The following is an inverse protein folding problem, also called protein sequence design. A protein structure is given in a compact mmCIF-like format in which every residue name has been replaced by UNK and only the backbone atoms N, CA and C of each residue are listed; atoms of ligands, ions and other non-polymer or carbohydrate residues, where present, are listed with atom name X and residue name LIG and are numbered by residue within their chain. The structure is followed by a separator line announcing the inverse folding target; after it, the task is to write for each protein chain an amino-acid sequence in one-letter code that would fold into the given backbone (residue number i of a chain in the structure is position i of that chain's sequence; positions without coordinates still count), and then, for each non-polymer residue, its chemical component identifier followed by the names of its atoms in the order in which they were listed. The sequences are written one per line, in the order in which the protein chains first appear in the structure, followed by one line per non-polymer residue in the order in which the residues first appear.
data_IF_658111521586
#
_entry.id   IF_658111521586
#
_cell.length_a   1.000
_cell.length_b   1.000
_cell.length_c   1.000
_cell.angle_alpha   90.00
_cell.angle_beta   90.00
_cell.angle_gamma   90.00
#
_symmetry.space_group_name_H-M   'P 1'
#
loop_
_entity.id
_entity.type
_entity.pdbx_description
1 polymer ?
#
# COMPACT_ATOMS: atom_id res chain seq x y z
N UNK A 1 -2.24 59.39 -28.05
CA UNK A 1 -2.78 58.13 -28.23
C UNK A 1 -2.89 57.34 -26.90
N UNK A 2 -3.72 56.34 -26.76
CA UNK A 2 -3.49 55.51 -25.65
C UNK A 2 -2.36 54.23 -24.88
N UNK A 3 -2.39 54.17 -24.18
CA UNK A 3 -1.99 52.89 -22.96
C UNK A 3 -2.26 51.44 -23.51
N UNK A 4 -2.02 50.29 -22.93
CA UNK A 4 -0.96 49.81 -22.56
C UNK A 4 -0.90 47.99 -23.09
N UNK A 5 -0.32 47.33 -22.55
CA UNK A 5 0.18 46.11 -22.84
C UNK A 5 -0.15 44.61 -22.51
N UNK A 6 0.35 43.86 -23.58
CA UNK A 6 0.42 42.12 -23.31
C UNK A 6 0.76 41.80 -24.13
N UNK A 7 2.58 41.17 -23.81
CA UNK A 7 3.46 40.59 -24.70
C UNK A 7 3.44 39.13 -24.48
N UNK A 8 2.79 37.87 -24.93
CA UNK A 8 3.32 37.01 -25.28
C UNK A 8 4.47 35.98 -24.93
N UNK A 9 3.48 34.54 -25.05
CA UNK A 9 4.20 32.97 -24.65
C UNK A 9 4.93 32.58 -24.08
N UNK A 10 4.35 31.55 -23.08
CA UNK A 10 4.34 30.27 -23.61
C UNK A 10 6.21 29.13 -23.56
N UNK A 11 6.36 28.38 -22.40
CA UNK A 11 7.10 27.56 -21.84
C UNK A 11 8.21 27.27 -22.81
N UNK A 12 9.96 26.88 -22.55
CA UNK A 12 10.60 25.76 -23.12
C UNK A 12 11.99 25.47 -22.53
N UNK A 13 12.60 24.90 -21.56
CA UNK A 13 12.82 23.51 -21.20
C UNK A 13 14.61 22.72 -20.55
N UNK A 14 14.08 22.54 -19.74
CA UNK A 14 15.38 21.26 -18.97
C UNK A 14 16.78 22.13 -19.13
N UNK A 15 17.36 21.50 -17.51
CA UNK A 15 18.78 21.68 -17.45
C UNK A 15 19.71 21.20 -15.83
N UNK A 16 20.00 20.71 -15.69
CA UNK A 16 21.20 20.41 -14.56
C UNK A 16 21.10 20.68 -13.29
N UNK A 17 20.75 20.23 -12.23
CA UNK A 17 21.68 19.65 -10.79
C UNK A 17 22.67 19.79 -10.55
N UNK A 18 23.23 20.03 -9.24
CA UNK A 18 24.56 20.42 -8.58
C UNK A 18 25.12 21.31 -8.25
N UNK A 19 25.43 21.90 -7.46
CA UNK A 19 26.21 21.44 -5.76
C UNK A 19 26.14 22.82 -4.94
N UNK A 20 25.69 22.19 -3.40
CA UNK A 20 26.11 23.05 -2.54
C UNK A 20 27.56 22.61 -1.95
N UNK A 21 28.04 23.34 -1.63
CA UNK A 21 29.27 23.98 -0.45
C UNK A 21 29.89 25.25 -0.28
N UNK A 22 29.98 25.91 0.67
CA UNK A 22 29.57 26.91 2.29
C UNK A 22 30.48 27.67 2.47
N UNK A 23 30.37 28.27 3.08
CA UNK A 23 31.05 29.54 3.85
C UNK A 23 31.28 30.90 3.02
N UNK A 24 30.67 31.62 3.57
CA UNK A 24 30.88 33.31 3.66
C UNK A 24 29.90 34.53 4.28
N UNK A 25 29.76 34.18 5.28
CA UNK A 25 29.07 35.26 5.80
C UNK A 25 29.86 35.60 6.63
N UNK A 26 31.02 36.88 6.74
CA UNK A 26 32.07 37.52 7.63
C UNK A 26 30.98 38.74 7.94
N UNK A 27 30.17 38.19 9.51
CA UNK A 27 29.90 39.17 10.16
C UNK A 27 30.61 40.70 10.58
N UNK A 28 30.39 41.52 10.15
CA UNK A 28 31.08 42.71 10.61
C UNK A 28 31.53 42.83 12.26
N UNK A 29 31.86 43.69 13.20
CA UNK A 29 31.71 43.59 14.47
C UNK A 29 30.98 44.78 14.88
N UNK A 30 29.69 44.02 14.53
CA UNK A 30 28.51 44.82 15.20
C UNK A 30 28.21 44.93 16.64
N UNK A 31 27.84 45.77 17.40
CA UNK A 31 27.97 45.47 19.19
C UNK A 31 26.86 45.09 19.09
N UNK A 32 26.26 43.57 19.94
CA UNK A 32 25.54 43.10 20.36
C UNK A 32 24.10 44.08 20.68
N UNK A 33 23.29 44.29 19.98
CA UNK A 33 21.81 45.28 20.70
C UNK A 33 21.88 44.79 21.94
N UNK A 34 21.39 46.15 22.87
CA UNK A 34 21.30 45.92 24.28
C UNK A 34 19.99 45.57 24.37
N UNK A 35 19.63 44.28 24.82
CA UNK A 35 18.59 43.81 25.04
C UNK A 35 17.84 44.02 26.65
N UNK A 36 17.27 44.69 26.70
CA UNK A 36 16.82 44.68 28.13
C UNK A 36 16.46 43.50 28.81
N UNK A 37 17.53 43.19 29.98
CA UNK A 37 17.24 41.65 30.22
C UNK A 37 16.18 42.07 31.66
N UNK A 38 15.54 42.93 32.16
CA UNK A 38 14.63 43.08 32.92
C UNK A 38 13.58 43.06 32.45
N UNK A 39 13.05 43.65 31.17
CA UNK A 39 11.66 43.33 30.43
C UNK A 39 11.67 41.94 29.89
N UNK A 40 12.29 41.12 29.32
CA UNK A 40 12.94 39.66 29.04
C UNK A 40 12.32 39.18 30.00
N UNK A 41 13.03 38.91 31.39
CA UNK A 41 12.21 38.50 32.90
C UNK A 41 11.06 38.69 33.21
N UNK A 42 10.73 40.05 33.19
CA UNK A 42 9.11 40.44 33.42
C UNK A 42 8.41 39.95 32.07
N UNK A 43 8.64 39.69 30.86
CA UNK A 43 7.70 39.31 29.86
C UNK A 43 7.59 37.81 29.85
N UNK A 44 8.54 37.65 30.40
CA UNK A 44 8.70 35.36 30.21
C UNK A 44 9.00 34.62 31.45
N UNK A 45 8.52 35.45 32.38
CA UNK A 45 8.47 34.81 33.98
C UNK A 45 7.47 34.58 34.11
N UNK A 46 7.31 32.71 34.55
CA UNK A 46 6.35 31.77 34.79
C UNK A 46 5.78 32.60 36.13
N UNK A 47 4.38 32.83 36.12
CA UNK A 47 3.53 33.48 36.80
C UNK A 47 3.05 32.74 37.94
N UNK A 48 3.89 32.61 39.17
CA UNK A 48 3.33 32.64 40.50
C UNK A 48 1.85 32.40 41.02
N UNK A 49 1.15 31.71 41.40
CA UNK A 49 -0.17 31.39 42.28
C UNK A 49 -0.47 32.73 42.27
N UNK A 50 -1.56 33.29 42.51
CA UNK A 50 -1.71 34.37 43.49
C UNK A 50 -2.40 34.23 44.75
N UNK A 51 -2.03 35.00 45.42
CA UNK A 51 -2.04 35.21 47.27
C UNK A 51 -3.57 36.02 46.99
N UNK A 52 -4.38 35.70 47.14
CA UNK A 52 -5.63 36.94 47.65
C UNK A 52 -5.38 37.18 49.19
N UNK A 53 -5.39 38.19 49.40
CA UNK A 53 -5.44 38.43 51.16
C UNK A 53 -5.93 39.88 51.37
N UNK A 54 -7.40 39.77 51.55
CA UNK A 54 -7.66 41.21 52.65
C UNK A 54 -8.78 40.89 53.39
N UNK A 55 -8.88 40.67 54.59
CA UNK A 55 -10.36 40.11 55.25
C UNK A 55 -9.70 39.41 57.26
N UNK A 56 -8.97 39.28 57.68
CA UNK A 56 -8.44 39.91 58.96
C UNK A 56 -8.86 38.05 59.97
N UNK A 57 -8.33 38.71 61.21
CA UNK A 57 -8.68 37.62 62.43
C UNK A 57 -8.34 36.23 62.62
N UNK A 58 -7.19 36.29 63.62
CA UNK A 58 -7.12 35.37 64.39
C UNK A 58 -7.56 33.54 64.94
N UNK A 59 -6.34 32.79 64.48
CA UNK A 59 -6.41 31.70 65.12
C UNK A 59 -5.12 30.61 64.78
N UNK A 60 -4.47 30.29 65.96
CA UNK A 60 -3.05 29.75 65.70
C UNK A 60 -3.57 28.25 64.79
N UNK A 61 -3.24 27.82 63.43
CA UNK A 61 -2.65 26.74 62.81
C UNK A 61 -1.73 25.93 62.07
N UNK A 62 -0.95 24.79 62.86
CA UNK A 62 0.31 24.01 62.09
C UNK A 62 0.60 24.60 60.94
N UNK A 63 2.16 24.20 60.55
CA UNK A 63 2.35 24.15 59.21
C UNK A 63 1.88 23.25 58.48
N UNK A 64 1.67 23.68 57.27
CA UNK A 64 1.40 22.54 56.25
C UNK A 64 2.86 22.03 55.55
N UNK A 65 2.89 21.16 55.39
CA UNK A 65 3.79 20.52 54.80
C UNK A 65 4.44 21.01 53.82
N UNK A 66 5.84 21.21 53.48
CA UNK A 66 6.29 21.22 51.80
C UNK A 66 6.13 20.34 51.01
N UNK A 67 5.00 20.47 49.95
CA UNK A 67 5.09 19.55 48.75
C UNK A 67 6.54 19.68 48.59
N UNK A 68 7.24 18.38 48.15
CA UNK A 68 8.40 18.23 47.18
C UNK A 68 8.42 18.99 46.34
N UNK A 69 9.43 20.06 45.70
CA UNK A 69 9.32 20.72 44.96
C UNK A 69 9.93 19.50 43.67
N UNK A 70 8.81 18.83 42.79
CA UNK A 70 9.34 18.13 41.77
C UNK A 70 10.66 18.69 40.85
N UNK A 71 12.11 18.30 40.52
CA UNK A 71 12.61 18.52 39.56
C UNK A 71 12.00 17.82 38.26
N UNK A 72 11.98 18.88 37.25
CA UNK A 72 11.36 18.97 35.78
C UNK A 72 12.65 18.91 35.10
N UNK A 73 13.31 18.12 34.12
CA UNK A 73 14.48 18.36 33.16
C UNK A 73 13.93 17.75 31.98
N UNK A 74 12.64 17.14 31.71
CA UNK A 74 12.34 17.32 30.35
C UNK A 74 11.40 18.55 30.39
N UNK A 75 11.52 18.94 29.02
CA UNK A 75 10.45 19.81 28.82
C UNK A 75 9.13 20.13 28.82
N UNK A 76 8.45 20.59 29.38
CA UNK A 76 7.44 20.56 30.08
C UNK A 76 5.66 20.26 28.82
N UNK A 77 5.97 20.13 27.29
CA UNK A 77 5.13 19.93 26.72
C UNK A 77 5.61 18.49 26.58
N UNK A 78 6.56 17.79 26.23
CA UNK A 78 7.29 16.48 26.37
C UNK A 78 6.72 16.09 26.92
N UNK A 79 6.66 16.38 28.58
CA UNK A 79 6.71 15.30 29.74
C UNK A 79 5.21 15.71 29.87
N UNK A 80 4.25 16.52 29.71
CA UNK A 80 2.32 16.42 29.68
C UNK A 80 2.27 15.53 28.75
N UNK A 81 2.64 15.43 27.60
CA UNK A 81 2.80 14.36 26.37
C UNK A 81 2.68 12.83 27.28
N UNK A 82 3.79 12.66 27.35
CA UNK A 82 4.31 11.26 28.05
C UNK A 82 2.99 11.20 29.43
N UNK A 83 3.31 11.77 30.11
CA UNK A 83 1.94 11.65 31.33
C UNK A 83 0.58 11.34 30.81
N UNK A 84 -0.06 12.34 29.82
CA UNK A 84 -1.16 11.73 29.05
C UNK A 84 -1.29 10.28 28.77
N UNK A 85 0.15 10.27 27.65
CA UNK A 85 0.05 8.47 27.65
C UNK A 85 -0.11 7.41 28.48
N UNK A 86 0.56 7.56 29.84
CA UNK A 86 0.60 7.06 30.89
C UNK A 86 -0.41 7.05 31.62
N UNK A 87 -1.51 7.67 31.58
CA UNK A 87 -2.89 7.44 31.65
C UNK A 87 -3.72 6.70 30.93
N UNK A 88 -3.43 6.39 29.91
CA UNK A 88 -4.15 5.85 28.34
C UNK A 88 -3.86 4.13 28.74
N UNK A 89 -2.60 3.92 29.70
CA UNK A 89 -1.88 2.36 29.78
C UNK A 89 -2.22 1.77 30.50
N UNK A 90 -2.87 0.84 30.83
CA UNK A 90 -3.70 0.38 31.80
C UNK A 90 -2.93 -0.83 32.31
N UNK A 91 -1.32 -1.08 32.42
CA UNK A 91 -0.56 -2.39 32.19
C UNK A 91 0.72 -1.40 33.31
N UNK A 92 1.33 -1.65 34.42
CA UNK A 92 2.18 -0.96 34.87
C UNK A 92 3.23 -1.24 34.21
N UNK A 93 4.38 -0.06 33.85
CA UNK A 93 5.23 -0.32 33.34
C UNK A 93 6.51 -1.30 33.43
N UNK A 94 6.84 -1.66 34.68
CA UNK A 94 7.53 -2.65 34.43
C UNK A 94 7.05 -4.11 33.88
N UNK A 95 5.66 -4.27 33.90
CA UNK A 95 5.17 -5.46 33.57
C UNK A 95 5.09 -5.34 31.65
N UNK A 96 4.94 -4.68 31.25
CA UNK A 96 5.32 -4.15 29.74
C UNK A 96 6.73 -4.13 29.13
N UNK A 97 7.51 -3.51 30.11
CA UNK A 97 9.20 -3.94 30.07
C UNK A 97 9.53 -5.57 30.08
N UNK A 98 8.79 -6.24 31.00
CA UNK A 98 9.18 -7.69 31.32
C UNK A 98 8.55 -8.09 29.51
N UNK A 99 7.34 -8.17 29.67
CA UNK A 99 6.56 -8.49 28.02
C UNK A 99 7.82 -8.28 27.00
N UNK A 100 8.15 -6.96 26.59
CA UNK A 100 8.98 -6.55 25.42
C UNK A 100 10.09 -6.94 25.64
N UNK A 101 10.72 -7.13 26.85
CA UNK A 101 12.16 -7.96 26.83
C UNK A 101 11.72 -9.35 26.69
N UNK A 102 10.60 -10.17 27.07
CA UNK A 102 10.16 -11.82 26.45
C UNK A 102 10.20 -11.53 25.09
N UNK A 103 9.50 -10.61 24.68
CA UNK A 103 9.00 -10.29 23.17
C UNK A 103 7.54 -11.10 23.11
N UNK A 104 6.73 -11.20 24.18
CA UNK A 104 5.04 -11.68 24.07
C UNK A 104 4.69 -11.29 23.26
N UNK A 105 4.39 -11.24 22.37
CA UNK A 105 2.84 -11.13 21.35
C UNK A 105 1.58 -11.56 22.55
N UNK A 106 1.51 -12.18 23.01
CA UNK A 106 0.09 -12.64 23.68
C UNK A 106 -0.23 -11.90 24.51
N UNK A 107 1.17 -10.96 25.49
CA UNK A 107 0.63 -9.90 26.03
C UNK A 107 0.60 -8.49 25.66
N UNK A 108 1.43 -8.30 24.61
CA UNK A 108 1.66 -6.53 23.91
C UNK A 108 1.24 -6.88 22.50
N UNK A 109 0.37 -6.16 22.09
CA UNK A 109 0.26 -5.97 20.70
C UNK A 109 0.87 -4.83 20.22
N UNK A 110 0.86 -5.09 19.02
CA UNK A 110 1.79 -3.63 17.63
C UNK A 110 1.38 -2.38 18.26
N UNK A 111 -0.09 -2.03 18.57
CA UNK A 111 -0.01 -0.63 18.85
C UNK A 111 0.39 -0.46 20.31
N UNK A 112 0.59 -1.06 20.99
CA UNK A 112 1.21 -1.18 22.34
C UNK A 112 2.22 -0.81 22.53
N UNK A 113 3.48 -1.13 21.65
CA UNK A 113 4.49 -1.39 21.41
C UNK A 113 5.09 -0.20 20.70
N UNK A 114 4.04 0.26 19.28
CA UNK A 114 4.43 1.54 18.63
C UNK A 114 4.06 2.63 19.97
N UNK A 115 3.49 2.51 20.69
CA UNK A 115 3.19 3.44 21.64
C UNK A 115 3.86 3.98 22.10
N UNK A 116 4.95 2.76 22.57
CA UNK A 116 5.99 2.92 23.90
C UNK A 116 7.13 3.45 23.09
N UNK A 117 7.28 2.68 21.52
CA UNK A 117 8.52 3.14 21.19
C UNK A 117 8.41 5.16 20.55
N UNK A 118 6.90 5.24 20.08
CA UNK A 118 7.11 6.72 20.36
C UNK A 118 7.27 8.01 21.52
N UNK A 119 6.91 7.15 23.16
CA UNK A 119 7.11 7.54 24.35
C UNK A 119 8.28 7.45 24.54
N UNK A 120 9.34 6.32 24.04
CA UNK A 120 10.83 6.06 24.25
C UNK A 120 11.77 7.50 24.93
N UNK A 121 12.37 7.65 25.15
CA UNK A 121 13.45 9.01 25.74
C UNK A 121 14.44 9.04 24.68
N UNK A 122 14.52 10.49 24.32
CA UNK A 122 15.83 10.52 22.93
C UNK A 122 16.96 10.37 23.38
N UNK A 123 18.24 10.45 22.98
CA UNK A 123 19.07 10.09 23.16
C UNK A 123 19.77 11.83 23.81
N UNK A 124 19.44 12.74 23.47
CA UNK A 124 19.62 13.89 24.29
C UNK A 124 18.62 14.23 25.79
N UNK A 125 17.58 13.43 26.09
CA UNK A 125 16.73 13.19 26.93
C UNK A 125 17.40 12.24 27.98
N UNK A 126 18.06 11.21 27.68
CA UNK A 126 18.46 10.47 28.17
C UNK A 126 20.64 10.68 28.70
N UNK A 127 20.94 11.40 27.92
CA UNK A 127 21.91 11.95 28.12
C UNK A 127 21.72 12.91 29.63
N UNK A 128 20.94 14.02 29.39
CA UNK A 128 20.46 14.54 30.59
C UNK A 128 20.12 13.89 31.97
N UNK A 129 18.98 12.63 31.99
CA UNK A 129 18.80 11.92 32.67
C UNK A 129 20.00 11.68 33.71
N UNK A 130 21.09 10.96 32.61
CA UNK A 130 22.43 10.64 33.44
C UNK A 130 23.21 11.31 33.95
N UNK A 131 23.10 12.86 33.82
CA UNK A 131 24.01 13.83 34.15
C UNK A 131 23.10 14.46 35.35
N UNK A 132 21.86 13.83 35.76
CA UNK A 132 21.54 14.56 37.10
C UNK A 132 22.22 13.34 38.70
N UNK A 133 22.49 14.62 39.25
CA UNK A 133 23.28 14.14 40.33
C UNK A 133 22.56 14.14 41.74
N UNK A 134 21.37 14.58 42.00
CA UNK A 134 20.00 14.49 42.75
C UNK A 134 19.90 13.38 42.73
N UNK A 135 18.53 13.07 44.09
CA UNK A 135 18.06 12.45 44.23
C UNK A 135 17.01 11.77 43.18
N UNK A 136 16.82 10.34 42.60
CA UNK A 136 15.86 10.25 41.34
C UNK A 136 14.57 10.53 42.18
N UNK A 137 14.38 9.93 43.47
CA UNK A 137 12.57 9.96 43.72
C UNK A 137 12.27 11.37 43.50
N UNK A 138 13.19 12.84 43.65
CA UNK A 138 12.44 14.04 43.84
C UNK A 138 12.02 14.07 41.98
N UNK A 139 12.50 13.27 41.23
CA UNK A 139 11.77 13.52 39.26
C UNK A 139 10.73 13.47 39.30
N UNK A 140 10.06 14.35 37.81
CA UNK A 140 8.92 14.66 37.20
C UNK A 140 8.43 12.81 36.92
N UNK A 141 7.38 12.73 36.73
CA UNK A 141 6.70 11.46 36.61
C UNK A 141 7.16 11.00 34.91
N UNK A 142 7.46 12.12 34.06
CA UNK A 142 8.13 11.48 32.68
C UNK A 142 9.76 11.24 32.91
N UNK A 143 10.51 11.89 33.51
CA UNK A 143 11.66 11.29 33.95
C UNK A 143 11.47 10.33 34.93
N UNK A 144 11.35 9.85 36.08
CA UNK A 144 10.85 8.33 36.34
C UNK A 144 10.81 7.56 35.37
N UNK A 145 9.84 7.56 34.66
CA UNK A 145 9.53 6.66 33.30
C UNK A 145 10.45 6.71 32.38
N UNK A 146 10.86 7.50 32.12
CA UNK A 146 12.36 7.35 31.36
C UNK A 146 13.47 6.45 32.05
N UNK A 147 13.91 6.46 33.46
CA UNK A 147 14.96 6.24 33.90
C UNK A 147 14.62 4.43 33.84
N UNK A 148 13.10 4.48 34.00
CA UNK A 148 12.99 2.87 34.01
C UNK A 148 13.09 2.03 33.05
N UNK A 149 12.59 3.08 31.55
CA UNK A 149 12.75 2.61 30.27
C UNK A 149 14.26 2.45 29.80
N UNK A 150 15.39 3.38 30.53
CA UNK A 150 16.54 3.46 30.61
C UNK A 150 17.29 1.90 31.15
N UNK A 151 16.66 1.30 32.04
CA UNK A 151 17.44 -0.03 32.74
C UNK A 151 17.38 -1.42 31.83
N UNK A 152 16.81 -0.90 30.29
CA UNK A 152 17.09 -1.60 28.82
C UNK A 152 18.23 -1.48 27.82
N UNK A 153 19.24 -2.10 28.28
CA UNK A 153 20.09 -1.34 26.94
C UNK A 153 19.26 -1.02 25.52
N UNK A 154 19.05 -0.17 24.99
CA UNK A 154 18.99 0.38 23.41
C UNK A 154 17.50 0.41 23.58
N UNK A 155 16.34 0.57 24.59
CA UNK A 155 15.03 0.15 24.79
C UNK A 155 14.45 0.47 23.27
N UNK A 156 14.91 1.64 22.49
CA UNK A 156 13.52 1.84 21.24
C UNK A 156 14.09 0.86 20.33
N UNK A 157 15.54 0.38 19.83
CA UNK A 157 15.53 -0.50 19.04
C UNK A 157 15.29 -2.27 19.15
N UNK A 158 15.35 -2.51 20.78
CA UNK A 158 14.36 -3.47 21.52
C UNK A 158 13.08 -3.73 20.98
N UNK A 159 12.32 -2.60 21.28
CA UNK A 159 11.17 -2.35 20.77
C UNK A 159 10.92 -2.47 19.59
N UNK A 160 11.26 -1.78 18.17
CA UNK A 160 11.41 -1.75 16.95
C UNK A 160 11.80 -3.15 16.43
N UNK A 161 12.32 -3.74 16.88
CA UNK A 161 12.73 -5.48 16.88
C UNK A 161 11.32 -6.27 16.86
N UNK A 162 10.72 -6.41 18.44
CA UNK A 162 10.02 -6.77 18.39
C UNK A 162 8.54 -6.45 17.84
N UNK A 163 8.33 -5.06 17.28
CA UNK A 163 7.51 -4.38 16.93
C UNK A 163 7.26 -5.63 15.40
N UNK A 164 8.56 -5.62 14.72
CA UNK A 164 8.67 -6.19 13.21
C UNK A 164 8.93 -7.64 13.62
N UNK A 165 8.84 -7.79 14.71
CA UNK A 165 8.74 -9.60 15.13
C UNK A 165 7.29 -10.12 14.84
N UNK A 166 6.59 -9.05 15.66
CA UNK A 166 4.81 -9.59 16.15
C UNK A 166 4.34 -9.24 14.23
N UNK A 167 4.41 -8.44 13.29
CA UNK A 167 4.56 -8.01 12.31
C UNK A 167 4.96 -8.87 10.96
N UNK A 168 5.66 -9.21 11.44
CA UNK A 168 6.56 -9.96 10.37
C UNK A 168 5.61 -11.52 9.62
N UNK A 169 5.06 -11.96 10.17
CA UNK A 169 4.37 -13.44 9.70
C UNK A 169 2.88 -13.28 8.97
N UNK A 170 2.16 -11.61 9.05
CA UNK A 170 1.37 -10.89 7.97
C UNK A 170 1.80 -10.24 6.81
N UNK A 171 2.94 -9.73 7.28
CA UNK A 171 3.76 -8.97 6.03
C UNK A 171 4.29 -10.12 5.09
N UNK A 172 4.81 -11.42 5.27
CA UNK A 172 5.66 -12.10 4.64
C UNK A 172 4.29 -12.79 3.88
N UNK A 173 3.02 -13.56 4.77
CA UNK A 173 1.74 -13.99 4.18
C UNK A 173 1.61 -13.55 3.41
N UNK A 174 0.90 -11.64 3.18
CA UNK A 174 0.42 -11.11 2.51
C UNK A 174 1.04 -10.40 1.13
N UNK A 175 2.70 -10.66 1.25
CA UNK A 175 3.43 -10.56 0.43
C UNK A 175 3.75 -11.90 -0.39
N UNK A 176 3.59 -12.71 -0.06
CA UNK A 176 3.48 -14.22 -0.64
C UNK A 176 2.04 -14.63 -1.43
N UNK A 177 1.55 -14.14 -0.93
CA UNK A 177 -0.30 -13.80 -1.92
C UNK A 177 -0.50 -13.37 -3.24
N UNK A 178 -0.06 -11.83 -3.08
CA UNK A 178 0.28 -11.44 -3.97
C UNK A 178 1.09 -11.50 -4.98
N UNK A 179 2.55 -11.94 -4.90
CA UNK A 179 3.23 -13.25 -5.38
C UNK A 179 3.08 -14.32 -6.52
N UNK A 180 1.98 -14.87 -5.94
CA UNK A 180 1.27 -16.01 -6.28
C UNK A 180 -0.11 -15.35 -7.42
N UNK A 181 -0.54 -14.20 -6.45
CA UNK A 181 -1.77 -14.05 -7.75
C UNK A 181 -0.81 -13.78 -8.94
N UNK A 182 0.24 -13.01 -8.79
CA UNK A 182 1.02 -12.81 -10.11
C UNK A 182 1.42 -13.78 -10.81
N UNK A 183 2.04 -14.98 -10.19
CA UNK A 183 2.25 -15.94 -10.92
C UNK A 183 1.37 -16.64 -11.37
N UNK A 184 0.41 -17.09 -10.63
CA UNK A 184 -0.93 -17.46 -11.23
C UNK A 184 -1.46 -16.94 -13.16
N UNK A 185 -1.74 -15.50 -12.68
CA UNK A 185 -2.37 -14.99 -13.51
C UNK A 185 -1.43 -15.04 -14.92
N UNK A 186 -0.03 -14.95 -14.71
CA UNK A 186 1.53 -14.90 -15.74
C UNK A 186 1.11 -16.45 -16.46
N UNK A 187 0.48 -17.78 -15.49
CA UNK A 187 0.57 -19.19 -16.14
C UNK A 187 -1.11 -19.39 -17.03
N UNK A 188 -2.08 -18.78 -16.14
CA UNK A 188 -3.38 -18.91 -16.26
C UNK A 188 -3.43 -18.53 -18.10
N UNK A 189 -2.87 -17.39 -18.49
CA UNK A 189 -2.87 -16.46 -19.97
C UNK A 189 -2.19 -17.08 -20.83
N UNK A 190 -0.61 -17.64 -20.46
CA UNK A 190 0.11 -18.34 -21.14
C UNK A 190 -0.16 -19.39 -21.69
N UNK A 191 -0.84 -20.37 -20.60
CA UNK A 191 -1.12 -22.10 -20.54
C UNK A 191 -3.00 -22.21 -21.04
N UNK A 192 -3.44 -20.86 -21.59
CA UNK A 192 -4.64 -21.03 -22.34
C UNK A 192 -4.76 -21.34 -23.63
N UNK A 193 -5.15 -22.33 -23.87
CA UNK A 193 -5.13 -22.81 -25.33
C UNK A 193 -6.28 -21.99 -26.28
N UNK A 194 -7.10 -21.80 -25.73
CA UNK A 194 -8.67 -21.20 -25.87
C UNK A 194 -8.15 -19.50 -26.03
N UNK A 195 -7.48 -18.72 -25.29
CA UNK A 195 -6.61 -17.33 -25.71
C UNK A 195 -6.21 -17.24 -26.71
N UNK A 196 -4.90 -18.50 -27.40
CA UNK A 196 -4.47 -18.81 -28.35
C UNK A 196 -5.43 -18.89 -29.66
N UNK A 197 -6.02 -19.39 -29.55
CA UNK A 197 -7.03 -19.95 -30.63
C UNK A 197 -7.79 -18.98 -31.10
N UNK A 198 -8.39 -17.66 -29.81
CA UNK A 198 -9.40 -16.80 -30.06
C UNK A 198 -8.08 -15.58 -30.54
N UNK A 199 -7.03 -15.44 -30.61
CA UNK A 199 -6.18 -14.57 -31.25
C UNK A 199 -5.80 -15.04 -32.51
N UNK A 200 -5.92 -15.89 -32.87
CA UNK A 200 -5.58 -16.39 -34.05
C UNK A 200 -6.95 -15.77 -34.87
N UNK A 201 -7.93 -16.49 -34.40
CA UNK A 201 -9.25 -15.97 -35.51
C UNK A 201 -9.42 -14.31 -35.50
N UNK A 202 -8.99 -13.83 -34.80
CA UNK A 202 -8.50 -12.27 -34.54
C UNK A 202 -7.51 -11.49 -35.60
N UNK A 203 -6.49 -12.77 -35.62
CA UNK A 203 -5.57 -12.20 -36.96
C UNK A 203 -6.61 -12.56 -37.91
N UNK A 204 -6.96 -13.63 -38.58
CA UNK A 204 -7.22 -14.03 -39.57
C UNK A 204 -8.35 -13.14 -39.97
N UNK A 205 -9.50 -12.60 -38.99
CA UNK A 205 -10.44 -11.62 -39.51
C UNK A 205 -9.87 -10.06 -39.79
N UNK A 206 -8.67 -9.86 -38.83
CA UNK A 206 -7.84 -8.31 -39.47
C UNK A 206 -7.23 -8.43 -40.35
N UNK A 207 -6.41 -9.82 -41.28
CA UNK A 207 -5.91 -9.21 -42.40
C UNK A 207 -7.18 -9.80 -43.59
N UNK A 208 -8.44 -10.41 -43.20
CA UNK A 208 -9.15 -10.52 -44.01
C UNK A 208 -9.86 -8.60 -44.32
N UNK A 209 -9.97 -8.66 -43.53
CA UNK A 209 -10.62 -6.91 -43.72
C UNK A 209 -9.72 -5.91 -44.27
N UNK A 210 -8.22 -5.99 -43.91
CA UNK A 210 -7.30 -5.28 -44.26
C UNK A 210 -6.91 -5.90 -45.43
N UNK A 211 -7.23 -6.94 -46.14
CA UNK A 211 -6.78 -7.42 -47.66
C UNK A 211 -6.29 -6.30 -48.67
N UNK A 212 -5.49 -6.30 -49.13
CA UNK A 212 -5.07 -5.13 -50.21
C UNK A 212 -4.81 -4.16 -49.68
N UNK A 213 -4.18 -4.02 -48.26
CA UNK A 213 -4.11 -2.63 -47.83
C UNK A 213 -2.60 -3.32 -47.24
N UNK A 214 -1.59 -1.78 -47.09
CA UNK A 214 -0.73 -1.81 -45.88
C UNK A 214 -0.45 -2.67 -44.36
N UNK A 215 -1.67 -2.51 -44.29
CA UNK A 215 -2.11 -3.67 -42.78
C UNK A 215 -2.84 -4.86 -43.20
N UNK A 216 -2.51 -5.91 -44.46
CA UNK A 216 -2.78 -7.19 -44.47
C UNK A 216 -1.63 -7.90 -44.51
N UNK A 217 -1.89 -9.17 -44.07
CA UNK A 217 -1.05 -9.85 -44.42
C UNK A 217 0.03 -10.28 -43.00
N UNK A 218 -0.53 -9.18 -41.97
CA UNK A 218 -0.11 -9.37 -40.60
C UNK A 218 0.78 -10.82 -40.21
N UNK A 219 1.76 -11.24 -39.23
CA UNK A 219 2.07 -12.09 -38.50
C UNK A 219 1.24 -12.04 -36.61
N UNK A 220 0.92 -11.10 -36.27
CA UNK A 220 0.98 -10.79 -35.46
C UNK A 220 0.01 -9.08 -34.64
N UNK A 221 -0.62 -8.73 -34.12
CA UNK A 221 -1.01 -7.54 -33.48
C UNK A 221 -0.14 -6.90 -32.45
N UNK A 222 -0.75 -5.79 -31.80
CA UNK A 222 -0.13 -5.54 -31.10
C UNK A 222 -1.56 -5.56 -29.50
N UNK A 223 -1.10 -6.19 -28.64
CA UNK A 223 -2.39 -6.30 -27.46
C UNK A 223 -3.56 -4.95 -27.56
N UNK A 224 -3.10 -3.83 -27.35
CA UNK A 224 -4.35 -2.89 -27.39
C UNK A 224 -5.02 -2.45 -28.36
N UNK A 225 -4.95 -3.76 -29.98
CA UNK A 225 -5.40 -3.32 -30.37
C UNK A 225 -6.88 -4.40 -30.46
N UNK A 226 -6.89 -4.66 -29.32
CA UNK A 226 -8.23 -5.71 -28.80
C UNK A 226 -9.32 -5.12 -28.78
N UNK A 227 -8.89 -3.76 -27.96
CA UNK A 227 -10.01 -2.87 -27.93
C UNK A 227 -11.17 -2.61 -29.04
N UNK A 228 -10.09 -1.88 -30.31
CA UNK A 228 -10.74 -1.73 -31.43
C UNK A 228 -11.66 -2.94 -32.31
N UNK A 229 -11.98 -3.90 -31.88
CA UNK A 229 -12.55 -4.78 -31.68
C UNK A 229 -14.02 -4.45 -31.70
N UNK A 230 -14.04 -3.67 -30.37
CA UNK A 230 -15.77 -3.43 -30.22
C UNK A 230 -15.88 -2.07 -30.87
N UNK A 231 -14.79 -1.48 -31.68
CA UNK A 231 -15.30 -0.37 -32.16
C UNK A 231 -15.90 -0.16 -33.43
N UNK A 232 -15.00 -1.16 -34.47
CA UNK A 232 -14.89 -1.57 -35.46
C UNK A 232 -16.52 -1.90 -35.61
N UNK A 233 -17.64 -1.49 -36.82
CA UNK A 233 -18.88 -1.65 -36.57
C UNK A 233 -18.87 -1.95 -38.17
N UNK A 234 -19.92 -3.11 -38.70
CA UNK A 234 -20.87 -3.55 -39.57
C UNK A 234 -20.96 -2.57 -40.59
N UNK A 235 -21.04 -2.86 -41.71
CA UNK A 235 -21.84 -1.26 -42.55
C UNK A 235 -23.52 -1.82 -42.58
N UNK A 236 -23.91 -2.43 -41.81
CA UNK A 236 -25.31 -2.29 -41.70
C UNK A 236 -25.67 -3.10 -40.47
N UNK A 237 -26.57 -2.61 -39.89
CA UNK A 237 -26.81 -2.66 -38.38
C UNK A 237 -26.01 -2.36 -37.27
N UNK A 238 -26.17 -2.43 -35.89
CA UNK A 238 -25.57 -2.04 -35.13
C UNK A 238 -24.39 -3.09 -34.19
N UNK A 239 -24.07 -4.26 -35.38
CA UNK A 239 -22.74 -5.00 -35.30
C UNK A 239 -21.62 -4.54 -34.95
N UNK A 240 -20.86 -5.25 -34.03
CA UNK A 240 -19.69 -4.81 -33.98
C UNK A 240 -18.49 -6.04 -34.47
N UNK A 241 -17.32 -6.03 -34.82
CA UNK A 241 -16.20 -6.66 -35.16
C UNK A 241 -16.37 -7.70 -34.19
N UNK A 242 -16.33 -7.93 -32.25
CA UNK A 242 -16.22 -8.43 -31.80
C UNK A 242 -17.62 -9.19 -31.78
N UNK A 243 -18.72 -8.64 -31.35
CA UNK A 243 -20.15 -9.70 -31.55
C UNK A 243 -20.05 -10.52 -32.66
N UNK A 244 -19.28 -9.99 -34.06
CA UNK A 244 -19.52 -11.07 -35.15
C UNK A 244 -18.42 -12.06 -34.77
N UNK A 245 -17.08 -11.89 -34.07
CA UNK A 245 -16.10 -13.21 -33.90
C UNK A 245 -17.06 -14.04 -32.52
N UNK A 246 -17.60 -13.31 -32.20
CA UNK A 246 -18.65 -14.57 -31.06
C UNK A 246 -19.67 -15.35 -31.74
N UNK A 247 -20.27 -14.62 -32.69
CA UNK A 247 -21.57 -15.38 -33.25
C UNK A 247 -20.87 -16.33 -34.56
N UNK A 248 -19.43 -15.91 -34.79
CA UNK A 248 -18.65 -17.02 -35.82
C UNK A 248 -18.30 -18.34 -35.08
N UNK A 249 -17.79 -18.00 -33.78
CA UNK A 249 -17.48 -19.11 -32.75
C UNK A 249 -18.77 -19.93 -32.51
N UNK A 250 -19.72 -19.47 -32.39
CA UNK A 250 -21.25 -20.26 -31.69
C UNK A 250 -21.62 -21.09 -33.19
N UNK A 251 -21.18 -20.62 -34.59
CA UNK A 251 -21.72 -21.11 -35.66
C UNK A 251 -20.68 -22.67 -36.18
N UNK A 252 -19.73 -22.24 -35.71
CA UNK A 252 -18.56 -23.12 -36.19
C UNK A 252 -18.41 -24.48 -35.13
N UNK A 253 -19.26 -24.45 -34.35
CA UNK A 253 -19.30 -25.77 -33.10
C UNK A 253 -17.78 -25.58 -32.57
N UNK A 254 -17.53 -23.77 -32.49
CA UNK A 254 -16.50 -23.60 -31.07
C UNK A 254 -17.20 -22.53 -30.15
N UNK A 255 -18.39 -22.82 -29.51
CA UNK A 255 -18.41 -22.57 -28.39
C UNK A 255 -17.68 -22.72 -26.83
N UNK A 256 -16.82 -23.32 -27.04
CA UNK A 256 -15.51 -24.19 -25.99
C UNK A 256 -15.10 -22.90 -26.15
N UNK A 257 -14.82 -22.11 -26.72
CA UNK A 257 -13.65 -21.07 -26.57
C UNK A 257 -14.32 -19.30 -26.43
N UNK A 258 -16.29 -19.59 -25.90
CA UNK A 258 -16.70 -18.15 -25.75
C UNK A 258 -16.48 -18.13 -24.12
N UNK A 259 -16.03 -19.46 -23.31
CA UNK A 259 -16.33 -19.03 -21.95
C UNK A 259 -14.40 -19.44 -21.36
N UNK A 260 -13.33 -19.16 -22.59
CA UNK A 260 -12.07 -18.64 -22.23
C UNK A 260 -11.51 -17.96 -20.46
N UNK A 261 -12.54 -16.97 -20.52
CA UNK A 261 -12.42 -16.06 -19.23
C UNK A 261 -12.21 -17.05 -17.94
N UNK A 262 -13.21 -18.27 -18.26
CA UNK A 262 -12.97 -19.23 -16.75
C UNK A 262 -11.69 -19.57 -16.83
N UNK A 263 -10.76 -19.77 -17.55
CA UNK A 263 -9.34 -19.57 -17.34
C UNK A 263 -8.42 -18.72 -16.92
N UNK A 264 -9.31 -17.54 -16.43
CA UNK A 264 -8.41 -16.68 -15.49
C UNK A 264 -9.10 -16.43 -14.33
N UNK A 265 -8.90 -17.01 -13.24
CA UNK A 265 -9.13 -16.99 -12.22
C UNK A 265 -8.43 -15.22 -11.30
N UNK A 266 -7.00 -15.12 -11.73
CA UNK A 266 -6.30 -14.37 -10.92
C UNK A 266 -6.17 -13.14 -11.70
N UNK A 267 -6.67 -13.20 -12.73
CA UNK A 267 -6.23 -11.94 -13.91
C UNK A 267 -6.71 -10.52 -13.30
N UNK A 268 -8.33 -10.65 -12.53
CA UNK A 268 -8.88 -9.65 -12.31
C UNK A 268 -8.20 -8.99 -10.98
N UNK A 269 -7.55 -9.82 -9.98
CA UNK A 269 -6.64 -9.63 -8.92
C UNK A 269 -5.26 -9.34 -9.21
N UNK A 270 -4.69 -9.70 -10.15
CA UNK A 270 -3.49 -8.90 -11.06
C UNK A 270 -3.21 -7.72 -11.28
N UNK A 271 -4.19 -7.38 -12.03
CA UNK A 271 -4.39 -5.86 -12.15
C UNK A 271 -4.43 -4.30 -11.37
N UNK A 272 -4.80 -5.19 -10.05
CA UNK A 272 -4.47 -4.19 -8.99
C UNK A 272 -2.85 -4.50 -8.06
N UNK A 273 -2.24 -5.37 -8.30
CA UNK A 273 -0.86 -5.49 -7.79
C UNK A 273 -0.01 -4.35 -8.82
N UNK A 274 0.59 -3.49 -8.28
CA UNK A 274 1.90 -2.85 -9.07
C UNK A 274 2.91 -3.58 -8.45
N UNK A 275 4.01 -4.03 -9.48
CA UNK A 275 5.32 -4.47 -9.57
C UNK A 275 6.38 -3.45 -8.60
N UNK A 276 5.84 -2.05 -8.78
CA UNK A 276 7.16 -1.35 -8.08
C UNK A 276 6.57 -1.50 -5.97
N UNK A 277 5.23 -1.25 -6.12
CA UNK A 277 4.46 -1.96 -4.50
C UNK A 277 5.23 -2.82 -3.95
N UNK A 278 5.38 -4.23 -4.86
CA UNK A 278 6.20 -5.31 -4.56
C UNK A 278 7.70 -5.16 -3.88
N UNK A 279 8.43 -4.54 -5.12
CA UNK A 279 10.12 -4.33 -4.53
C UNK A 279 10.09 -3.34 -3.70
N UNK A 280 8.88 -2.72 -3.15
CA UNK A 280 8.89 -1.33 -1.87
C UNK A 280 8.80 -2.18 -0.68
N UNK A 281 8.16 -3.38 -0.75
CA UNK A 281 7.22 -4.26 0.11
C UNK A 281 8.49 -5.41 0.18
N UNK A 282 9.40 -6.08 -0.35
CA UNK A 282 10.72 -6.81 -0.48
C UNK A 282 11.78 -6.19 0.44
N UNK A 283 12.03 -5.03 -0.32
CA UNK A 283 12.80 -4.26 0.46
C UNK A 283 12.58 -4.03 2.01
N UNK A 284 11.62 -3.10 2.46
CA UNK A 284 10.78 -3.27 3.92
C UNK A 284 11.29 -4.76 4.42
N UNK A 285 10.85 -5.67 4.40
CA UNK A 285 11.23 -7.02 4.84
C UNK A 285 12.77 -7.43 4.78
N UNK A 286 13.49 -6.73 3.62
CA UNK A 286 14.89 -6.90 4.13
C UNK A 286 15.81 -6.24 5.06
N UNK A 287 15.28 -4.69 4.88
CA UNK A 287 15.82 -3.83 6.07
C UNK A 287 15.73 -4.11 7.49
N UNK A 288 14.03 -4.78 7.44
CA UNK A 288 13.72 -5.11 8.76
C UNK A 288 14.67 -6.02 9.30
N UNK A 289 14.71 -7.31 8.44
CA UNK A 289 15.74 -8.58 8.76
C UNK A 289 17.19 -7.65 9.21
N UNK A 290 17.60 -7.10 8.23
CA UNK A 290 18.85 -6.48 8.86
C UNK A 290 18.97 -5.92 9.87
N UNK A 291 18.15 -5.09 10.56
CA UNK A 291 17.96 -4.29 12.02
C UNK A 291 17.73 -5.24 12.98
N UNK A 292 17.10 -6.36 12.84
CA UNK A 292 16.73 -7.14 13.53
C UNK A 292 18.07 -8.41 14.14
N UNK A 293 18.95 -8.84 12.96
CA UNK A 293 20.28 -9.24 13.26
C UNK A 293 21.31 -8.27 13.82
N UNK A 294 21.23 -6.75 13.36
CA UNK A 294 21.90 -5.74 13.75
C UNK A 294 21.77 -5.29 15.28
N UNK A 295 20.30 -5.71 16.40
CA UNK A 295 19.85 -5.73 17.39
C UNK A 295 20.60 -7.18 18.32
N UNK A 296 20.27 -7.91 17.53
CA UNK A 296 20.75 -9.72 17.83
C UNK A 296 22.17 -9.69 18.12
N UNK A 297 23.28 -9.04 17.07
CA UNK A 297 24.73 -8.91 17.59
C UNK A 297 25.01 -7.83 18.40
N UNK A 298 23.83 -6.84 18.90
CA UNK A 298 24.36 -5.80 19.64
C UNK A 298 24.01 -5.85 21.40
N UNK A 299 23.02 -7.15 21.13
CA UNK A 299 22.53 -7.38 22.91
C UNK A 299 23.19 -8.89 23.15
N UNK A 300 24.05 -9.41 22.44
CA UNK A 300 25.00 -10.86 22.97
C UNK A 300 25.88 -10.04 24.55
N UNK A 301 25.87 -8.58 24.79
CA UNK A 301 26.96 -8.31 25.78
C UNK A 301 26.00 -7.59 27.15
N UNK A 302 24.76 -7.35 26.51
CA UNK A 302 23.95 -6.60 27.36
C UNK A 302 23.27 -7.47 28.83
N UNK A 303 24.00 -8.56 29.12
CA UNK A 303 23.60 -8.92 30.37
C UNK A 303 22.47 -9.60 30.81
N UNK A 304 22.07 -10.11 31.93
CA UNK A 304 20.82 -10.62 32.35
C UNK A 304 19.36 -10.19 31.83
N UNK A 305 19.53 -8.91 32.08
CA UNK A 305 18.41 -8.19 31.96
C UNK A 305 17.47 -8.36 30.60
N UNK A 306 18.92 -8.66 29.41
CA UNK A 306 18.45 -9.04 28.02
C UNK A 306 18.92 -10.21 27.57
N UNK A 307 18.80 -11.57 28.57
CA UNK A 307 18.99 -12.73 28.24
C UNK A 307 18.18 -13.54 27.49
N UNK A 308 17.05 -13.39 28.27
CA UNK A 308 15.40 -13.72 27.30
C UNK A 308 14.96 -13.54 25.90
N UNK A 309 15.41 -11.79 26.10
CA UNK A 309 15.60 -11.12 24.64
C UNK A 309 15.71 -11.92 23.58
N UNK A 310 18.04 -12.02 24.01
CA UNK A 310 18.89 -12.11 23.18
C UNK A 310 18.32 -13.87 22.52
N UNK A 311 17.77 -14.40 23.67
CA UNK A 311 17.40 -15.77 23.42
C UNK A 311 16.32 -16.17 22.10
N UNK A 312 15.13 -15.47 22.37
CA UNK A 312 13.82 -15.24 21.77
C UNK A 312 14.21 -14.91 20.41
N UNK A 313 14.77 -13.79 20.07
CA UNK A 313 15.57 -13.02 18.86
C UNK A 313 16.35 -14.14 18.03
N UNK A 314 17.27 -14.88 18.97
CA UNK A 314 18.31 -15.75 17.57
C UNK A 314 16.88 -16.86 17.38
N UNK A 315 16.51 -17.30 18.13
CA UNK A 315 15.19 -18.34 17.67
C UNK A 315 14.15 -17.26 16.58
N UNK A 316 13.78 -16.67 16.52
CA UNK A 316 13.47 -15.99 15.24
C UNK A 316 14.07 -15.31 14.31
N UNK A 317 15.19 -14.61 14.58
CA UNK A 317 16.29 -14.54 13.48
C UNK A 317 16.28 -15.37 12.45
N UNK A 318 16.78 -17.18 13.02
CA UNK A 318 16.61 -18.51 11.76
C UNK A 318 15.74 -18.75 11.22
N UNK A 319 14.45 -18.73 12.01
CA UNK A 319 13.14 -18.86 10.89
C UNK A 319 12.64 -17.93 10.04
N UNK A 320 13.06 -16.52 10.37
CA UNK A 320 13.04 -14.95 9.71
C UNK A 320 13.53 -15.24 8.46
N UNK A 321 15.01 -15.91 8.31
CA UNK A 321 15.75 -16.08 7.46
C UNK A 321 15.88 -16.74 6.10
N UNK A 322 15.06 -17.75 6.99
CA UNK A 322 14.65 -18.66 5.78
C UNK A 322 13.12 -18.30 5.18
N UNK A 323 12.33 -17.59 5.91
CA UNK A 323 11.35 -17.39 5.25
C UNK A 323 11.61 -16.02 4.03
N UNK A 324 12.28 -15.38 4.44
CA UNK A 324 12.73 -13.99 4.02
C UNK A 324 13.34 -14.66 2.57
N UNK A 325 14.30 -16.08 2.65
CA UNK A 325 15.20 -16.38 1.40
C UNK A 325 14.52 -16.94 0.54
N UNK A 326 12.95 -18.17 0.98
CA UNK A 326 12.30 -18.48 0.33
C UNK A 326 11.29 -17.11 -0.44
N UNK A 327 10.89 -16.09 0.37
CA UNK A 327 10.14 -15.23 -0.40
C UNK A 327 10.79 -14.14 -1.45
N UNK A 328 12.01 -14.14 -1.56
CA UNK A 328 12.89 -13.53 -2.40
C UNK A 328 13.15 -14.52 -3.27
N UNK A 329 12.87 -15.87 -3.24
CA UNK A 329 13.06 -16.46 -4.85
C UNK A 329 11.67 -16.92 -5.64
N UNK A 330 10.10 -16.21 -4.87
CA UNK A 330 9.28 -16.36 -5.41
C UNK A 330 9.21 -15.34 -5.47
N UNK A 331 9.45 -14.18 -5.09
CA UNK A 331 9.78 -12.51 -5.90
C UNK A 331 10.34 -12.46 -7.29
N UNK A 332 12.00 -12.97 -7.08
CA UNK A 332 12.56 -13.39 -8.61
C UNK A 332 11.67 -14.09 -9.51
N UNK A 333 11.07 -15.11 -9.62
CA UNK A 333 10.46 -15.55 -10.23
C UNK A 333 9.45 -15.03 -10.38
N UNK A 334 8.47 -14.19 -9.83
CA UNK A 334 7.48 -13.57 -10.04
C UNK A 334 8.06 -12.16 -11.05
N UNK A 335 9.06 -11.60 -10.84
CA UNK A 335 9.36 -10.56 -11.65
C UNK A 335 9.64 -11.29 -13.27
N UNK A 336 10.42 -12.94 -13.65
CA UNK A 336 11.00 -13.51 -14.51
C UNK A 336 9.21 -13.84 -14.72
N UNK A 337 8.21 -14.03 -14.37
CA UNK A 337 7.05 -14.40 -14.94
C UNK A 337 6.24 -12.97 -15.54
N UNK A 338 6.13 -12.02 -15.09
CA UNK A 338 5.71 -10.74 -15.63
C UNK A 338 6.49 -10.09 -16.96
N UNK A 339 7.58 -10.05 -16.67
CA UNK A 339 8.71 -10.01 -17.97
C UNK A 339 8.20 -11.09 -18.89
N UNK A 340 7.95 -12.27 -18.93
CA UNK A 340 7.81 -13.27 -19.84
C UNK A 340 6.61 -13.17 -20.60
N UNK A 341 5.75 -12.40 -19.20
CA UNK A 341 4.21 -12.15 -20.01
C UNK A 341 4.18 -10.88 -21.16
N UNK A 342 4.97 -10.39 -20.72
CA UNK A 342 4.60 -8.89 -21.53
C UNK A 342 5.58 -8.99 -22.99
N UNK A 343 6.85 -9.88 -22.84
CA UNK A 343 7.30 -10.81 -23.97
C UNK A 343 6.35 -11.41 -24.93
N UNK A 344 5.83 -11.90 -24.03
CA UNK A 344 4.84 -13.04 -24.61
C UNK A 344 3.48 -12.60 -25.67
N UNK A 345 3.02 -11.41 -25.26
CA UNK A 345 2.79 -10.55 -26.10
C UNK A 345 3.42 -9.57 -27.30
N UNK A 346 4.34 -9.77 -26.93
CA UNK A 346 5.37 -8.49 -28.03
C UNK A 346 5.40 -7.32 -27.50
N UNK A 347 5.66 -7.05 -26.12
CA UNK A 347 5.21 -6.04 -25.54
C UNK A 347 6.73 -5.81 -24.57
N UNK A 348 6.96 -4.51 -24.31
CA UNK A 348 8.20 -4.16 -23.89
C UNK A 348 8.18 -4.28 -22.38
N UNK A 349 9.00 -4.83 -21.31
CA UNK A 349 8.44 -5.07 -19.98
C UNK A 349 8.70 -3.57 -19.12
N UNK A 350 9.91 -3.07 -19.98
CA UNK A 350 9.96 -1.79 -19.14
C UNK A 350 8.92 -0.52 -19.78
N UNK A 351 8.30 -0.66 -20.47
CA UNK A 351 7.20 0.17 -20.79
C UNK A 351 5.41 -0.34 -20.59
N UNK A 352 5.74 -1.48 -20.74
CA UNK A 352 3.68 -1.64 -20.91
C UNK A 352 4.37 -3.23 -19.24
N UNK A 353 4.63 -2.59 -18.34
CA UNK A 353 4.28 -3.84 -17.55
C UNK A 353 3.50 -4.71 -16.79
N UNK A 354 3.54 -5.72 -15.98
CA UNK A 354 2.33 -6.69 -15.88
C UNK A 354 0.98 -6.03 -15.99
N UNK A 355 1.01 -5.02 -14.99
CA UNK A 355 -0.51 -4.44 -14.29
C UNK A 355 -1.07 -3.88 -15.54
N UNK A 356 -0.51 -3.38 -16.31
CA UNK A 356 -1.07 -2.51 -18.07
C UNK A 356 -1.48 -3.79 -18.70
N UNK A 357 -0.72 -4.76 -18.94
CA UNK A 357 -0.61 -6.44 -19.91
C UNK A 357 -1.88 -6.93 -19.57
N UNK A 358 -1.94 -6.99 -18.19
CA UNK A 358 -2.93 -7.77 -17.80
C UNK A 358 -4.53 -7.23 -17.68
N UNK A 359 -3.99 -5.25 -17.37
CA UNK A 359 -5.28 -4.64 -17.36
C UNK A 359 -6.02 -4.43 -19.18
N UNK A 360 -5.15 -4.58 -19.98
CA UNK A 360 -5.80 -4.00 -21.45
C UNK A 360 -6.53 -5.59 -21.65
N UNK A 361 -5.88 -6.94 -21.14
CA UNK A 361 -6.32 -8.38 -21.36
C UNK A 361 -8.02 -8.23 -20.61
N UNK A 362 -7.83 -7.70 -19.53
CA UNK A 362 -8.97 -8.00 -18.34
C UNK A 362 -10.19 -7.24 -19.17
N UNK A 363 -9.76 -5.78 -19.65
CA UNK A 363 -10.76 -5.16 -20.55
C UNK A 363 -11.28 -5.81 -21.49
N UNK A 364 -10.10 -6.26 -22.58
CA UNK A 364 -10.88 -7.44 -23.61
C UNK A 364 -11.33 -8.02 -23.27
N UNK A 365 -11.40 -9.25 -22.33
CA UNK A 365 -12.16 -10.25 -21.54
C UNK A 365 -13.47 -9.75 -21.52
N UNK A 366 -13.68 -8.61 -20.51
CA UNK A 366 -14.69 -7.89 -20.52
C UNK A 366 -15.71 -7.50 -21.57
N UNK A 367 -14.90 -7.15 -22.49
CA UNK A 367 -15.71 -6.62 -24.00
C UNK A 367 -15.98 -7.91 -24.75
N UNK A 368 -15.74 -8.90 -24.52
CA UNK A 368 -15.93 -9.94 -25.47
C UNK A 368 -17.45 -10.88 -24.77
N UNK A 369 -17.09 -10.97 -23.51
CA UNK A 369 -18.28 -11.82 -22.35
C UNK A 369 -19.54 -10.35 -22.97
N UNK A 370 -19.85 -9.38 -23.02
CA UNK A 370 -20.54 -8.18 -23.04
C UNK A 370 -20.58 -8.78 -24.66
N UNK A 371 -20.10 -8.18 -25.25
CA UNK A 371 -20.35 -9.36 -26.67
C UNK A 371 -21.36 -10.04 -27.05
N UNK A 372 -20.76 -11.53 -26.69
CA UNK A 372 -21.20 -12.70 -26.61
C UNK A 372 -22.56 -12.82 -25.56
N UNK A 373 -23.18 -11.81 -25.03
CA UNK A 373 -24.38 -11.98 -23.96
C UNK A 373 -25.65 -10.91 -24.88
N UNK A 374 -25.10 -9.83 -25.25
CA UNK A 374 -26.00 -9.09 -25.90
C UNK A 374 -25.96 -10.05 -27.32
N UNK A 375 -25.24 -10.45 -27.80
CA UNK A 375 -25.49 -11.69 -28.87
C UNK A 375 -26.49 -12.91 -28.66
N UNK A 376 -26.59 -13.44 -27.29
CA UNK A 376 -27.28 -14.26 -26.73
C UNK A 376 -28.45 -14.06 -26.50
N UNK A 377 -28.86 -12.43 -26.28
CA UNK A 377 -30.53 -11.92 -25.75
C UNK A 377 -30.85 -11.45 -27.38
N UNK A 378 -30.13 -11.49 -27.80
CA UNK A 378 -30.78 -10.46 -29.62
C UNK A 378 -31.35 -11.84 -30.38
N UNK A 379 -30.32 -12.69 -29.98
CA UNK A 379 -30.65 -14.41 -30.70
C UNK A 379 -32.23 -15.33 -29.92
N UNK A 380 -32.37 -14.71 -28.92
CA UNK A 380 -33.67 -15.16 -28.22
C UNK A 380 -34.66 -14.54 -28.49
N UNK A 381 -34.28 -12.78 -28.97
CA UNK A 381 -35.18 -12.02 -29.27
C UNK A 381 -35.72 -12.15 -30.61
N UNK A 382 -34.75 -12.90 -31.26
CA UNK A 382 -35.70 -12.92 -32.76
C UNK A 382 -36.15 -14.26 -32.78
N UNK A 383 -35.66 -15.22 -32.31
CA UNK A 383 -36.69 -16.75 -32.03
C UNK A 383 -37.73 -16.58 -31.48
N UNK A 384 -37.85 -16.04 -30.03
CA UNK A 384 -39.18 -15.23 -29.65
C UNK A 384 -40.63 -14.60 -30.89
N UNK A 385 -39.34 -14.24 -31.81
CA UNK A 385 -40.35 -13.21 -32.68
C UNK A 385 -40.80 -13.86 -34.00
N UNK A 386 -39.46 -15.06 -34.29
CA UNK A 386 -40.22 -15.50 -35.26
C UNK A 386 -41.18 -16.70 -34.63
N UNK A 387 -41.13 -17.30 -33.57
CA UNK A 387 -42.31 -18.08 -32.94
C UNK A 387 -43.76 -17.14 -33.46
N UNK A 388 -43.92 -16.21 -32.79
CA UNK A 388 -44.94 -15.33 -32.62
C UNK A 388 -45.97 -15.51 -34.05
N UNK A 389 -45.01 -15.48 -35.10
CA UNK A 389 -44.80 -15.08 -36.39
C UNK A 389 -45.39 -16.13 -37.04
N UNK A 390 -44.57 -17.32 -36.24
CA UNK A 390 -45.18 -18.68 -37.02
C UNK A 390 -46.94 -18.89 -36.27
N UNK A 391 -46.72 -18.59 -35.25
CA UNK A 391 -47.83 -18.89 -34.30
C UNK A 391 -49.42 -18.06 -34.63
N UNK A 392 -49.22 -16.49 -35.49
CA UNK A 392 -50.03 -15.93 -36.02
C UNK A 392 -50.01 -16.37 -37.74
N UNK A 393 -49.30 -17.32 -38.22
CA UNK A 393 -49.26 -17.64 -39.06
C UNK A 393 -50.26 -18.68 -39.27
N UNK A 394 -50.10 -19.70 -38.32
CA UNK A 394 -50.70 -21.16 -38.20
C UNK A 394 -52.02 -20.53 -37.84
N UNK A 395 -52.22 -19.80 -36.96
CA UNK A 395 -53.48 -19.38 -36.74
C UNK A 395 -54.54 -18.82 -37.73
N UNK A 396 -53.62 -18.10 -39.11
CA UNK A 396 -54.40 -17.65 -40.22
C UNK A 396 -55.05 -18.15 -40.92
N UNK A 397 -54.44 -19.49 -41.27
CA UNK A 397 -54.66 -21.08 -41.97
C UNK A 397 -55.39 -21.60 -41.15
N UNK A 398 -55.42 -21.62 -39.73
CA UNK A 398 -56.73 -23.02 -39.38
C UNK A 398 -57.87 -21.49 -39.78
N UNK A 399 -57.75 -20.02 -39.14
CA UNK A 399 -58.83 -19.74 -39.96
C UNK A 399 -59.57 -20.10 -41.27
N UNK A 400 -58.56 -19.58 -42.53
CA UNK A 400 -59.00 -19.97 -43.95
C UNK A 400 -59.67 -21.33 -44.15
N UNK A 401 -58.99 -22.39 -43.40
CA UNK A 401 -59.19 -23.91 -43.62
C UNK A 401 -61.31 -24.31 -42.89
N UNK A 402 -61.85 -23.08 -42.38
CA UNK A 402 -62.54 -23.50 -41.46
C UNK A 402 -63.91 -22.39 -42.03
N UNK A 403 -63.42 -21.65 -42.90
CA UNK A 403 -64.16 -20.90 -43.80
C UNK A 403 -64.76 -21.60 -45.08
N UNK A 404 -63.59 -22.33 -45.40
CA UNK A 404 -63.43 -23.17 -46.94
C UNK A 404 -64.34 -24.47 -46.65
N UNK A 405 -64.62 -24.68 -44.95
CA UNK A 405 -65.60 -25.87 -45.19
C UNK A 405 -67.14 -25.52 -44.59
N UNK A 406 -67.43 -24.33 -44.26
CA UNK A 406 -68.76 -24.11 -44.55
C UNK A 406 -69.03 -23.53 -45.70
N UNK A 407 -68.54 -23.35 -47.03
CA UNK A 407 -69.49 -23.12 -47.97
C UNK A 407 -69.86 -24.69 -48.48
#
# INVERSE_FOLDING_TARGET
MLLPPCIRYLCICIGAVHKFNPFSLSFDPVAPPEFDVSEIETLFSAAAPKTDSSGGKTGAKKPAGSKPVKVQLIDLKRAYNVEIMLTKVKMPLPDMMAAALAMDETILDADQVENLIKFCPKKEEMELLKGYTGDPENLGKCEQFFLELMKAPRVESKLRVFLFKIQFNSQVSDFRKSLNIVNSACQEVRNSHKLKDIMQRILYLGNKLNEGTARGSAVGFKLDSLSKLADTRASIGRMTLMHYLCKLLDKNDRSDLLDFHKDFINLEASTKIQLKTLAEEMQSIIKGLEKVKQELAASENDGPVSAIFHKTLKEFVGAAESEVASVTNLYAVAGRNADTLALYFGEDPTKCPLEQVTATLLNFVRLFQRAHEENCKQAELEKKKAQKEADEENAKSIKQAKNEVQD
#
